data_IF_771667992750
#
_entry.id   IF_771667992750
#
_cell.length_a   1.000
_cell.length_b   1.000
_cell.length_c   1.000
_cell.angle_alpha   90.00
_cell.angle_beta   90.00
_cell.angle_gamma   90.00
#
_symmetry.space_group_name_H-M   'P 1'
#
loop_
_entity.id
_entity.type
_entity.pdbx_description
1 polymer ?
#
# COMPACT_ATOMS: atom_id res chain seq x y z
N UNK A 1 -20.33 -3.25 -46.35
CA UNK A 1 -20.21 -1.85 -47.08
C UNK A 1 -18.99 -1.22 -46.39
N UNK A 2 -17.83 -1.16 -47.09
CA UNK A 2 -16.31 -0.90 -46.61
C UNK A 2 -16.07 0.71 -46.84
N UNK A 3 -15.39 1.34 -46.04
CA UNK A 3 -14.91 2.45 -46.45
C UNK A 3 -13.42 2.59 -45.52
N UNK A 4 -12.09 2.38 -46.63
CA UNK A 4 -10.69 3.31 -46.10
C UNK A 4 -10.93 4.07 -46.25
N UNK A 5 -9.90 4.90 -45.59
CA UNK A 5 -9.63 5.49 -45.25
C UNK A 5 -8.11 5.97 -45.06
N UNK A 6 -6.40 5.54 -46.27
CA UNK A 6 -5.53 6.07 -46.15
C UNK A 6 -5.47 7.84 -45.98
N UNK A 7 -4.48 7.62 -45.49
CA UNK A 7 -3.72 9.63 -45.01
C UNK A 7 -2.02 9.38 -45.18
N UNK A 8 -1.75 9.50 -45.89
CA UNK A 8 -0.28 9.77 -46.90
C UNK A 8 0.56 10.26 -45.75
N UNK A 9 1.66 9.72 -45.92
CA UNK A 9 3.09 10.89 -45.22
C UNK A 9 3.83 11.72 -45.69
N UNK A 10 3.94 12.86 -45.43
CA UNK A 10 4.96 13.82 -46.16
C UNK A 10 6.65 13.88 -44.97
N UNK A 11 7.43 12.96 -45.72
CA UNK A 11 8.88 13.74 -45.68
C UNK A 11 8.98 14.95 -45.58
N UNK A 12 9.84 15.79 -44.96
CA UNK A 12 10.84 17.32 -45.20
C UNK A 12 12.15 17.24 -44.57
N UNK A 13 13.04 16.83 -46.05
CA UNK A 13 13.95 17.31 -45.70
C UNK A 13 15.32 17.84 -45.04
N UNK A 14 16.60 17.51 -44.64
CA UNK A 14 17.35 18.27 -44.25
C UNK A 14 17.98 19.77 -45.00
N UNK A 15 18.47 20.37 -44.45
CA UNK A 15 19.79 20.91 -44.47
C UNK A 15 20.50 22.04 -43.50
N UNK A 16 21.86 22.11 -43.04
CA UNK A 16 22.59 22.69 -42.72
C UNK A 16 23.52 24.11 -42.57
N UNK A 17 23.29 24.95 -41.57
CA UNK A 17 24.40 25.96 -42.16
C UNK A 17 25.34 26.00 -40.92
N UNK A 18 26.51 26.81 -41.05
CA UNK A 18 27.68 26.93 -40.13
C UNK A 18 27.85 28.10 -39.60
N UNK A 19 28.51 28.57 -38.23
CA UNK A 19 29.73 29.22 -37.60
C UNK A 19 29.30 30.32 -38.28
N UNK A 20 29.79 31.28 -36.80
CA UNK A 20 30.70 32.83 -36.78
C UNK A 20 31.11 32.58 -35.35
N UNK A 21 32.22 32.86 -34.77
CA UNK A 21 33.38 33.35 -33.41
C UNK A 21 32.96 34.68 -33.52
N UNK A 22 32.55 35.17 -32.09
CA UNK A 22 32.57 36.61 -31.84
C UNK A 22 33.12 36.92 -30.90
N UNK A 23 34.48 36.78 -30.16
CA UNK A 23 34.58 37.31 -28.76
C UNK A 23 34.53 38.94 -29.28
N UNK A 24 34.07 39.50 -28.03
CA UNK A 24 34.47 40.56 -27.18
C UNK A 24 34.32 41.19 -26.16
N UNK A 25 34.58 41.18 -24.96
CA UNK A 25 35.27 42.11 -24.41
C UNK A 25 33.95 42.38 -23.14
N UNK A 26 34.84 42.68 -22.16
CA UNK A 26 34.19 42.82 -20.24
C UNK A 26 34.02 44.63 -20.86
N UNK A 27 32.64 44.66 -19.61
CA UNK A 27 32.59 46.36 -19.49
C UNK A 27 31.93 45.68 -17.59
N UNK A 28 32.84 46.45 -16.74
CA UNK A 28 32.23 47.00 -15.69
C UNK A 28 30.90 47.68 -15.19
N UNK A 29 30.04 47.38 -14.74
CA UNK A 29 28.88 47.97 -14.76
C UNK A 29 28.11 47.70 -13.32
N UNK A 30 28.37 48.66 -12.51
CA UNK A 30 27.68 49.24 -10.86
C UNK A 30 26.75 47.64 -10.59
N UNK A 31 26.85 47.84 -9.21
CA UNK A 31 25.59 47.17 -8.38
C UNK A 31 24.43 47.78 -8.66
N UNK A 32 23.21 46.90 -9.10
CA UNK A 32 21.90 47.11 -8.70
C UNK A 32 20.83 46.09 -7.82
N UNK A 33 20.56 46.38 -6.82
CA UNK A 33 20.28 45.81 -5.93
C UNK A 33 18.79 45.88 -5.80
N UNK A 34 18.63 44.35 -6.81
CA UNK A 34 17.11 43.82 -6.88
C UNK A 34 16.93 42.44 -6.72
N UNK A 35 15.79 42.81 -6.02
CA UNK A 35 15.11 41.59 -5.54
C UNK A 35 15.50 39.93 -5.39
N UNK A 36 15.76 39.29 -4.65
CA UNK A 36 15.94 38.17 -3.93
C UNK A 36 14.64 37.39 -4.26
N UNK A 37 14.61 36.90 -5.45
CA UNK A 37 13.30 36.06 -5.42
C UNK A 37 13.70 34.95 -4.29
N UNK A 38 12.85 34.20 -3.99
CA UNK A 38 13.18 33.55 -2.92
C UNK A 38 13.99 32.05 -3.24
N UNK A 39 14.69 31.80 -2.51
CA UNK A 39 16.01 31.00 -2.88
C UNK A 39 15.11 29.96 -2.31
N UNK A 40 15.03 29.07 -3.89
CA UNK A 40 14.65 27.79 -3.64
C UNK A 40 15.03 26.69 -2.62
N UNK A 41 14.38 26.04 -1.67
CA UNK A 41 15.01 25.44 -0.85
C UNK A 41 15.49 24.16 -1.42
N UNK A 42 16.06 23.40 -1.12
CA UNK A 42 16.76 22.26 -1.70
C UNK A 42 15.28 21.55 -1.44
N UNK A 43 14.86 20.56 -2.37
CA UNK A 43 13.46 19.65 -2.42
C UNK A 43 14.03 18.21 -2.83
N UNK A 44 13.10 17.23 -2.39
CA UNK A 44 13.11 16.05 -2.47
C UNK A 44 12.02 15.73 -3.92
N UNK A 45 12.10 15.02 -4.69
CA UNK A 45 11.59 14.88 -5.58
C UNK A 45 10.86 13.44 -5.69
N UNK A 46 9.36 13.29 -5.38
CA UNK A 46 8.74 11.23 -5.56
C UNK A 46 7.78 11.54 -6.91
N UNK A 47 8.61 10.31 -7.62
CA UNK A 47 7.43 9.78 -8.51
C UNK A 47 6.20 9.19 -8.30
N UNK A 48 4.74 9.22 -8.71
CA UNK A 48 4.01 8.33 -8.43
C UNK A 48 2.84 8.45 -9.67
N UNK A 49 1.87 7.83 -9.27
CA UNK A 49 0.34 7.57 -10.58
C UNK A 49 -0.12 8.57 -10.81
N UNK A 50 -0.30 9.38 -9.68
CA UNK A 50 -0.65 10.86 -10.00
C UNK A 50 0.67 11.62 -10.78
N UNK A 51 1.58 11.91 -11.23
CA UNK A 51 2.54 12.15 -11.47
C UNK A 51 4.14 12.73 -10.61
N UNK A 52 4.56 13.28 -10.22
CA UNK A 52 5.73 14.11 -9.42
C UNK A 52 5.51 15.32 -8.34
N UNK A 53 5.91 14.77 -7.38
CA UNK A 53 5.99 15.68 -6.04
C UNK A 53 6.97 15.99 -6.02
N UNK A 54 7.27 17.77 -5.39
CA UNK A 54 8.24 18.11 -4.58
C UNK A 54 8.49 18.72 -3.45
N UNK A 55 8.67 18.14 -2.19
CA UNK A 55 8.72 18.49 -1.21
C UNK A 55 9.90 18.97 -0.39
N UNK A 56 9.33 20.20 0.14
CA UNK A 56 10.72 20.74 0.61
C UNK A 56 11.51 19.95 1.82
N UNK A 57 12.89 19.70 1.89
CA UNK A 57 13.82 19.49 2.75
C UNK A 57 13.26 19.82 4.13
N UNK A 58 13.07 19.00 4.93
CA UNK A 58 13.14 19.66 6.19
C UNK A 58 11.61 19.85 7.00
N UNK A 59 10.55 19.67 6.56
CA UNK A 59 9.50 18.74 6.85
C UNK A 59 8.98 18.36 8.26
N UNK A 60 8.09 19.11 9.06
CA UNK A 60 7.97 18.29 10.14
C UNK A 60 6.68 18.45 10.88
N UNK A 61 5.79 18.65 9.74
CA UNK A 61 4.10 18.79 9.85
C UNK A 61 3.52 17.86 8.72
N UNK A 62 3.80 17.16 9.67
CA UNK A 62 3.19 15.56 8.28
C UNK A 62 1.55 14.99 8.24
N UNK A 63 1.17 15.31 7.37
CA UNK A 63 -0.10 14.36 7.42
C UNK A 63 -0.59 12.92 6.68
N UNK A 64 -1.16 12.46 6.71
CA UNK A 64 -1.52 11.09 6.10
C UNK A 64 -2.92 10.88 5.73
N UNK A 65 -3.76 10.68 4.84
CA UNK A 65 -4.84 10.13 4.35
C UNK A 65 -4.68 8.66 3.90
N UNK A 66 -5.91 7.97 4.18
CA UNK A 66 -6.22 6.75 3.44
C UNK A 66 -5.79 5.48 4.69
N UNK A 67 -4.51 4.39 4.28
CA UNK A 67 -4.35 3.24 5.06
C UNK A 67 -2.93 3.28 5.41
N UNK A 68 -2.49 3.37 6.70
CA UNK A 68 -1.66 2.99 7.13
C UNK A 68 -0.37 4.22 7.30
N UNK A 69 -0.18 5.00 6.04
CA UNK A 69 1.00 5.98 5.85
C UNK A 69 0.90 6.32 7.30
N UNK A 70 -0.06 6.50 7.94
CA UNK A 70 0.94 7.16 9.48
C UNK A 70 2.15 6.49 10.38
N UNK A 71 1.89 5.07 9.94
CA UNK A 71 2.71 4.12 10.09
C UNK A 71 3.87 4.69 10.18
N UNK A 72 4.47 5.04 8.97
CA UNK A 72 5.68 5.24 8.69
C UNK A 72 6.10 5.76 9.46
N UNK A 73 5.96 7.56 9.51
CA UNK A 73 6.72 8.38 10.32
C UNK A 73 6.56 8.04 11.59
N UNK A 74 5.13 7.19 12.32
CA UNK A 74 5.57 6.83 13.48
C UNK A 74 6.52 5.84 14.28
N UNK A 75 6.79 4.85 12.77
CA UNK A 75 7.62 4.07 13.12
C UNK A 75 9.24 4.65 13.20
N UNK A 76 9.34 5.72 13.07
CA UNK A 76 10.74 6.67 12.76
C UNK A 76 10.61 7.66 14.01
N UNK A 77 10.02 7.46 15.30
CA UNK A 77 9.42 8.28 16.53
C UNK A 77 8.99 9.63 15.86
N UNK A 78 8.37 10.10 14.74
CA UNK A 78 7.86 11.46 14.53
C UNK A 78 6.28 11.12 14.27
N UNK A 79 5.93 11.65 15.01
CA UNK A 79 3.98 11.85 15.29
C UNK A 79 3.37 12.91 14.63
N UNK A 80 2.67 12.36 13.67
CA UNK A 80 2.04 13.11 12.56
C UNK A 80 1.20 14.39 13.41
N UNK A 81 0.79 15.21 12.66
CA UNK A 81 -0.01 15.91 12.84
C UNK A 81 -1.64 15.93 12.51
N UNK A 82 -1.81 14.89 11.82
CA UNK A 82 -2.86 14.11 11.65
C UNK A 82 -3.13 12.99 10.43
N UNK A 83 -4.08 12.27 10.70
CA UNK A 83 -4.57 10.61 10.03
C UNK A 83 -5.60 10.43 9.80
N UNK A 84 -6.18 9.82 8.76
CA UNK A 84 -7.38 8.91 9.12
C UNK A 84 -7.77 8.01 9.65
N UNK A 85 -9.09 8.43 10.15
CA UNK A 85 -9.73 8.00 11.35
C UNK A 85 -9.64 6.60 10.92
N UNK A 86 -9.55 5.33 11.32
CA UNK A 86 -9.80 3.64 11.03
C UNK A 86 -10.99 3.30 12.02
N UNK A 87 -11.94 2.90 11.47
CA UNK A 87 -13.23 1.99 11.99
C UNK A 87 -13.23 0.64 11.86
N UNK A 88 -12.50 0.07 10.99
CA UNK A 88 -12.04 -1.51 10.41
C UNK A 88 -10.82 -2.00 11.56
N UNK A 89 -11.09 -2.84 11.77
CA UNK A 89 -9.92 -3.78 12.87
C UNK A 89 -9.35 -2.58 13.61
N UNK A 90 -10.43 -1.96 14.34
CA UNK A 90 -10.50 -1.10 15.72
C UNK A 90 -11.89 -1.66 16.68
N UNK A 91 -11.60 -2.06 17.76
CA UNK A 91 -11.99 -2.74 18.72
C UNK A 91 -12.22 -2.01 19.92
N UNK A 92 -11.59 -0.80 20.11
CA UNK A 92 -11.34 0.03 21.60
C UNK A 92 -12.29 1.43 20.75
N UNK A 93 -13.14 1.62 19.90
CA UNK A 93 -13.35 2.83 19.65
C UNK A 93 -12.93 4.12 19.79
N UNK A 94 -11.33 4.19 19.72
CA UNK A 94 -10.11 5.17 19.38
C UNK A 94 -9.89 6.03 18.15
N UNK A 95 -10.57 4.88 17.39
CA UNK A 95 -10.03 5.61 15.65
C UNK A 95 -8.94 5.23 15.29
N UNK A 96 -7.94 4.34 15.89
CA UNK A 96 -6.73 4.26 14.99
C UNK A 96 -6.50 2.93 15.68
N UNK A 97 -5.83 1.62 14.95
CA UNK A 97 -5.38 0.33 14.55
C UNK A 97 -4.23 0.59 16.10
N UNK A 98 -4.43 -0.93 16.26
CA UNK A 98 -4.05 -0.91 18.18
C UNK A 98 -2.53 -0.77 17.75
N UNK A 99 -1.55 -0.81 16.84
CA UNK A 99 -0.03 -0.85 17.17
C UNK A 99 0.29 0.95 16.53
N UNK A 100 -1.07 1.18 15.61
CA UNK A 100 -0.51 2.60 15.79
C UNK A 100 -1.04 3.53 17.05
N UNK A 101 -2.32 3.32 17.92
CA UNK A 101 -2.59 3.60 19.07
C UNK A 101 -1.27 3.78 20.14
N UNK A 102 -0.97 2.50 20.72
CA UNK A 102 0.20 2.29 21.18
C UNK A 102 1.04 3.29 20.99
N UNK A 103 1.45 2.98 19.53
CA UNK A 103 2.69 4.24 19.02
C UNK A 103 2.65 5.83 19.39
N UNK A 104 1.08 6.06 19.22
CA UNK A 104 0.71 7.47 19.05
C UNK A 104 0.81 7.90 21.18
N UNK A 105 -0.30 7.32 21.55
CA UNK A 105 0.08 6.93 23.04
C UNK A 105 1.64 6.93 24.04
N UNK A 106 2.51 6.48 23.31
CA UNK A 106 3.95 6.33 23.46
C UNK A 106 4.39 7.58 23.74
N UNK A 107 4.42 8.10 21.82
CA UNK A 107 5.11 9.59 21.95
C UNK A 107 4.26 10.83 21.95
N UNK A 108 2.87 10.81 22.60
CA UNK A 108 2.09 12.01 23.38
C UNK A 108 2.52 11.68 24.89
N UNK A 109 2.57 10.63 25.30
CA UNK A 109 3.22 10.47 26.97
C UNK A 109 4.82 11.13 27.03
N UNK A 110 5.60 11.48 25.72
CA UNK A 110 6.86 11.62 25.83
C UNK A 110 6.52 13.01 25.65
N UNK A 111 5.52 13.97 25.09
CA UNK A 111 5.13 15.29 25.23
C UNK A 111 4.89 15.33 23.97
N UNK A 112 4.49 14.51 23.11
CA UNK A 112 4.13 15.18 21.96
C UNK A 112 2.45 15.42 21.98
N UNK A 113 1.86 16.32 20.67
CA UNK A 113 0.73 16.70 20.68
C UNK A 113 -0.44 15.28 20.07
N UNK A 114 -1.46 15.62 20.79
CA UNK A 114 -2.22 14.68 19.77
C UNK A 114 -2.41 14.85 18.57
N UNK A 115 -2.38 13.67 17.62
CA UNK A 115 -2.83 13.47 16.28
C UNK A 115 -4.26 14.05 16.14
N UNK A 116 -5.14 15.18 15.10
CA UNK A 116 -6.07 14.75 14.69
C UNK A 116 -6.64 13.49 13.92
N UNK A 117 -7.93 13.27 14.22
CA UNK A 117 -8.08 12.11 13.14
C UNK A 117 -9.24 12.52 12.21
N UNK A 118 -9.17 12.17 10.83
CA UNK A 118 -9.58 12.84 9.76
C UNK A 118 -10.64 11.49 9.44
N UNK A 119 -12.26 11.95 9.22
CA UNK A 119 -13.53 11.10 9.05
C UNK A 119 -13.37 10.60 7.59
N UNK A 120 -12.81 9.71 7.44
CA UNK A 120 -12.86 9.42 5.76
C UNK A 120 -13.75 8.19 5.30
N UNK A 121 -14.83 8.16 6.22
CA UNK A 121 -15.89 7.11 6.22
C UNK A 121 -16.82 7.32 4.88
N UNK A 122 -17.10 8.48 3.82
CA UNK A 122 -17.53 8.44 2.78
C UNK A 122 -16.46 9.07 1.33
N UNK A 123 -15.67 10.09 2.15
CA UNK A 123 -14.47 10.31 1.76
C UNK A 123 -13.73 11.19 2.39
N UNK A 124 -12.38 11.50 1.52
CA UNK A 124 -11.33 12.05 2.01
C UNK A 124 -12.07 13.52 3.00
N UNK A 125 -11.84 14.08 4.30
CA UNK A 125 -12.34 15.31 4.76
C UNK A 125 -11.19 16.32 4.54
N UNK A 126 -11.12 17.04 3.34
CA UNK A 126 -10.13 18.17 2.94
C UNK A 126 -10.05 18.85 4.25
N UNK A 127 -11.03 19.45 4.72
CA UNK A 127 -10.68 20.38 5.68
C UNK A 127 -10.23 20.02 6.79
N UNK A 128 -10.31 19.20 7.16
CA UNK A 128 -9.28 18.75 8.68
C UNK A 128 -8.22 18.48 8.16
N UNK A 129 -7.69 18.19 7.29
CA UNK A 129 -6.44 18.19 6.47
C UNK A 129 -5.98 19.57 6.52
N UNK A 130 -6.75 20.69 6.02
CA UNK A 130 -6.08 21.52 6.14
C UNK A 130 -5.90 22.34 6.98
N UNK A 131 -6.88 21.96 8.19
CA UNK A 131 -7.11 22.44 9.72
C UNK A 131 -5.64 22.24 11.04
N UNK A 132 -4.73 21.15 9.97
CA UNK A 132 -3.75 20.89 10.76
C UNK A 132 -2.60 21.04 9.89
N UNK A 133 -2.88 22.25 8.75
CA UNK A 133 -1.91 23.08 8.17
C UNK A 133 -0.37 21.66 8.31
N UNK A 134 -0.80 21.21 7.09
CA UNK A 134 0.40 20.19 6.84
C UNK A 134 1.67 20.82 5.77
N UNK A 135 2.80 20.01 5.92
CA UNK A 135 4.04 20.69 5.17
C UNK A 135 3.95 19.59 4.09
N UNK A 136 3.83 18.57 4.43
CA UNK A 136 3.77 16.56 3.50
C UNK A 136 2.45 15.88 3.47
N UNK A 137 1.79 15.71 2.76
CA UNK A 137 0.35 14.76 2.98
C UNK A 137 0.92 13.24 2.25
N UNK A 138 0.91 12.10 3.44
CA UNK A 138 1.64 10.99 2.94
C UNK A 138 -0.17 10.36 2.03
N UNK A 139 0.13 9.24 1.04
CA UNK A 139 -1.18 8.58 0.92
C UNK A 139 -0.35 7.38 0.02
N UNK A 140 1.05 6.84 0.03
CA UNK A 140 2.02 5.94 -0.78
C UNK A 140 0.51 4.75 -0.83
N UNK A 141 0.06 4.32 0.17
CA UNK A 141 -0.94 3.31 0.33
C UNK A 141 -2.32 4.13 0.08
N UNK A 142 -2.75 4.43 -1.20
CA UNK A 142 -4.47 4.74 -1.22
C UNK A 142 -4.87 4.30 -2.09
N UNK A 143 -6.17 4.57 -2.29
CA UNK A 143 -6.92 4.75 -3.83
C UNK A 143 -7.14 6.09 -4.21
N UNK A 144 -6.51 6.84 -4.03
CA UNK A 144 -6.86 8.47 -4.65
C UNK A 144 -7.15 7.89 -6.13
N UNK A 145 -8.49 9.32 -6.31
CA UNK A 145 -8.30 9.59 -7.80
C UNK A 145 -7.68 10.69 -8.07
N UNK A 146 -7.50 11.57 -9.26
CA UNK A 146 -6.56 12.19 -9.38
C UNK A 146 -7.29 13.58 -9.57
N UNK A 147 -8.53 13.95 -8.76
CA UNK A 147 -8.91 14.99 -8.17
C UNK A 147 -9.05 15.15 -6.75
N UNK A 148 -8.62 13.79 -5.77
CA UNK A 148 -8.76 13.80 -4.82
C UNK A 148 -7.18 14.19 -4.45
N UNK A 149 -5.98 13.56 -5.50
CA UNK A 149 -5.04 14.46 -5.58
C UNK A 149 -4.42 15.81 -5.63
N UNK A 150 -5.38 16.10 -6.63
CA UNK A 150 -5.19 17.51 -7.32
C UNK A 150 -5.96 18.56 -6.37
N UNK A 151 -6.49 17.94 -5.26
CA UNK A 151 -7.02 18.56 -4.48
C UNK A 151 -6.43 18.94 -2.74
N UNK A 152 -5.53 17.82 -2.55
CA UNK A 152 -4.57 17.65 -1.57
C UNK A 152 -3.36 18.34 -1.65
N UNK A 153 -3.16 18.29 -3.34
CA UNK A 153 -1.93 19.34 -3.52
C UNK A 153 -2.22 20.33 -3.43
N UNK A 154 -3.48 21.03 -3.30
CA UNK A 154 -3.86 22.72 -2.84
C UNK A 154 -3.66 23.03 -1.61
N UNK A 155 -3.22 21.52 -0.73
CA UNK A 155 -3.18 21.93 0.93
C UNK A 155 -1.50 22.06 0.81
N UNK A 156 -0.91 21.17 1.06
CA UNK A 156 0.35 20.41 0.71
C UNK A 156 1.01 19.64 -0.41
N UNK A 157 2.28 19.35 -0.18
CA UNK A 157 2.77 18.51 -1.33
C UNK A 157 2.33 16.83 -0.87
N UNK A 158 1.55 16.17 -1.94
CA UNK A 158 0.91 14.72 -1.44
C UNK A 158 2.19 14.03 -2.50
N UNK A 159 2.18 12.56 -1.73
CA UNK A 159 2.29 11.38 -2.06
C UNK A 159 1.46 10.65 -2.16
N UNK A 160 1.42 10.54 -3.64
CA UNK A 160 0.29 9.12 -3.85
C UNK A 160 1.31 7.95 -4.01
N UNK A 161 0.01 6.84 -4.28
CA UNK A 161 0.25 5.36 -4.81
C UNK A 161 1.53 5.13 -5.61
N UNK A 162 2.61 4.81 -6.28
CA UNK A 162 3.42 4.72 -7.32
C UNK A 162 2.89 4.29 -8.57
N UNK A 163 2.39 2.80 -8.52
CA UNK A 163 1.25 2.29 -9.70
C UNK A 163 -0.26 2.45 -9.70
N UNK A 164 -1.03 1.38 -8.74
CA UNK A 164 -1.97 0.63 -8.92
C UNK A 164 -2.33 1.40 -7.51
N UNK A 165 -3.91 2.13 -7.47
CA UNK A 165 -4.35 1.71 -6.31
C UNK A 165 -4.89 1.07 -5.55
N UNK A 166 -4.38 1.00 -4.17
CA UNK A 166 -4.46 -0.24 -3.11
C UNK A 166 -2.89 -1.46 -3.40
N UNK A 167 -2.24 -0.65 -4.38
CA UNK A 167 -1.60 -1.87 -4.72
C UNK A 167 0.00 -1.39 -4.50
N UNK A 168 0.02 -1.11 -3.27
CA UNK A 168 1.88 -0.80 -2.66
C UNK A 168 2.20 -1.80 -2.14
N UNK A 169 3.30 -2.20 -2.81
CA UNK A 169 4.02 -3.06 -1.62
C UNK A 169 4.75 -2.17 -0.36
N UNK A 170 4.22 -2.73 0.96
CA UNK A 170 4.89 -2.24 1.59
C UNK A 170 6.33 -1.61 1.66
N UNK A 171 7.16 -2.20 1.55
CA UNK A 171 8.68 -1.79 1.62
C UNK A 171 8.53 -0.38 0.70
N UNK A 172 7.96 -0.32 -0.64
CA UNK A 172 7.72 0.97 -1.61
C UNK A 172 6.90 1.99 -0.39
N UNK A 173 5.86 1.51 0.18
CA UNK A 173 4.87 2.41 0.89
C UNK A 173 6.25 3.35 1.78
N UNK A 174 6.86 2.10 2.85
CA UNK A 174 7.97 2.83 3.63
C UNK A 174 8.81 3.75 2.84
N UNK A 175 9.61 3.48 1.78
CA UNK A 175 10.76 3.61 1.05
C UNK A 175 9.58 5.68 0.97
N UNK A 176 8.76 5.27 -0.18
CA UNK A 176 8.01 6.50 -0.53
C UNK A 176 8.26 7.54 0.74
N UNK A 177 7.04 7.13 1.67
CA UNK A 177 6.76 8.22 2.89
C UNK A 177 7.93 8.54 3.40
N UNK A 178 8.96 7.57 4.34
CA UNK A 178 10.12 7.96 4.46
C UNK A 178 10.61 8.85 3.93
N UNK A 179 11.29 8.33 2.53
CA UNK A 179 11.76 9.43 1.48
C UNK A 179 11.23 11.04 1.39
N UNK A 180 9.92 11.11 1.25
CA UNK A 180 8.92 12.17 1.58
C UNK A 180 9.59 13.34 2.50
N UNK A 181 9.73 12.69 3.98
CA UNK A 181 10.14 13.23 4.86
C UNK A 181 12.02 13.18 5.42
N UNK A 182 12.40 12.93 4.38
CA UNK A 182 13.87 13.19 4.35
C UNK A 182 14.60 11.73 5.37
N UNK A 183 13.73 10.88 5.46
CA UNK A 183 14.50 10.18 6.04
C UNK A 183 14.79 8.34 4.99
N UNK A 184 15.37 8.99 4.25
CA UNK A 184 15.61 7.00 3.28
C UNK A 184 16.72 6.47 3.61
N UNK A 185 17.20 7.07 4.95
CA UNK A 185 18.38 5.74 5.16
C UNK A 185 17.50 5.30 6.69
N UNK A 186 16.78 5.98 7.10
CA UNK A 186 16.24 5.28 8.18
C UNK A 186 15.30 4.32 7.38
N UNK A 187 14.47 4.53 6.39
CA UNK A 187 13.70 3.81 5.65
C UNK A 187 14.30 1.76 5.33
N UNK A 188 15.70 2.13 5.11
CA UNK A 188 16.23 0.91 4.44
C UNK A 188 16.61 0.00 5.70
N UNK A 189 16.79 0.33 6.92
CA UNK A 189 17.13 0.02 8.19
C UNK A 189 16.22 -0.31 8.75
N UNK A 190 15.20 0.33 8.33
CA UNK A 190 13.51 0.07 9.00
C UNK A 190 13.07 -1.40 8.16
N UNK A 191 13.40 -1.35 6.66
CA UNK A 191 12.61 -2.57 6.03
C UNK A 191 13.93 -3.74 6.56
N UNK A 192 14.93 -3.73 6.39
CA UNK A 192 15.80 -4.79 6.74
C UNK A 192 15.45 -5.65 8.34
N UNK A 193 15.17 -4.72 9.31
CA UNK A 193 14.56 -5.10 10.21
C UNK A 193 13.29 -5.40 10.41
N UNK A 194 12.35 -5.31 9.58
CA UNK A 194 10.97 -5.58 9.58
C UNK A 194 11.14 -7.35 8.32
N UNK A 195 11.96 -7.75 8.08
CA UNK A 195 12.38 -8.31 6.99
C UNK A 195 12.94 -9.35 7.70
N UNK A 196 13.91 -9.16 8.63
CA UNK A 196 14.48 -10.03 9.99
C UNK A 196 13.08 -10.42 10.47
N UNK A 197 12.77 -9.61 11.05
CA UNK A 197 11.23 -10.00 12.18
C UNK A 197 10.54 -11.09 11.59
N UNK A 198 9.92 -10.67 9.88
CA UNK A 198 9.30 -11.81 9.30
C UNK A 198 9.92 -13.71 9.02
N UNK A 199 11.64 -13.24 8.70
CA UNK A 199 12.25 -14.54 8.53
C UNK A 199 11.91 -15.02 9.78
N UNK A 200 12.81 -14.54 11.30
CA UNK A 200 12.44 -14.91 12.57
C UNK A 200 11.32 -15.22 12.77
N UNK A 201 9.87 -14.84 12.47
CA UNK A 201 8.69 -15.69 12.66
C UNK A 201 8.24 -17.15 11.99
N UNK A 202 8.78 -16.69 10.44
CA UNK A 202 8.63 -18.09 9.72
C UNK A 202 9.69 -19.20 9.94
N UNK A 203 10.74 -18.84 10.46
CA UNK A 203 12.19 -19.99 10.95
C UNK A 203 11.34 -21.83 11.82
N UNK A 204 10.47 -21.57 12.63
CA UNK A 204 10.25 -22.31 13.48
C UNK A 204 8.74 -23.18 12.28
N UNK A 205 8.80 -22.74 11.72
CA UNK A 205 7.39 -23.33 10.83
C UNK A 205 7.93 -23.52 9.20
N UNK A 206 8.57 -24.68 8.94
CA UNK A 206 9.33 -25.54 7.46
C UNK A 206 7.76 -25.73 7.04
N UNK A 207 6.63 -26.30 7.51
CA UNK A 207 5.39 -26.37 6.86
C UNK A 207 4.92 -25.63 5.89
N UNK A 208 5.20 -24.62 6.02
CA UNK A 208 4.73 -23.36 5.28
C UNK A 208 5.02 -23.53 4.07
N UNK A 209 6.74 -23.58 3.90
CA UNK A 209 7.89 -23.36 2.97
C UNK A 209 7.18 -23.87 1.80
N UNK A 210 7.08 -23.22 0.66
CA UNK A 210 6.52 -23.26 -0.72
C UNK A 210 5.37 -24.08 -1.05
N UNK A 211 4.32 -23.48 0.01
CA UNK A 211 2.84 -23.76 -0.30
C UNK A 211 2.22 -22.79 -1.61
N UNK A 212 1.48 -23.26 -2.09
CA UNK A 212 0.82 -22.14 -3.08
C UNK A 212 -0.26 -21.91 -2.14
N UNK A 213 -0.18 -20.00 -2.02
CA UNK A 213 -1.29 -19.56 -1.03
C UNK A 213 -2.03 -18.06 -1.54
N UNK A 214 -2.91 -17.95 -1.75
CA UNK A 214 -3.37 -16.56 -1.55
C UNK A 214 -4.51 -16.22 -0.78
N UNK A 215 -4.78 -14.65 -0.56
CA UNK A 215 -5.69 -14.15 -0.12
C UNK A 215 -6.70 -13.86 -0.80
N UNK A 216 -7.93 -14.41 0.12
CA UNK A 216 -9.26 -14.70 -0.33
C UNK A 216 -10.47 -13.97 0.79
N UNK A 217 -11.84 -13.74 0.25
CA UNK A 217 -12.72 -13.30 0.78
C UNK A 217 -13.85 -13.87 0.22
N UNK A 218 -14.75 -13.90 0.83
CA UNK A 218 -15.91 -14.70 0.83
C UNK A 218 -17.24 -14.04 1.97
N UNK A 219 -18.57 -13.71 1.03
CA UNK A 219 -19.76 -13.13 2.06
C UNK A 219 -20.52 -14.24 2.77
N UNK A 220 -20.62 -15.23 3.79
CA UNK A 220 -21.30 -16.31 3.85
C UNK A 220 -22.56 -15.98 3.52
N UNK A 221 -23.10 -15.09 4.15
CA UNK A 221 -24.61 -15.17 3.70
C UNK A 221 -24.90 -15.59 2.03
N UNK A 222 -24.23 -15.07 0.89
CA UNK A 222 -23.78 -15.19 -0.64
C UNK A 222 -22.69 -15.79 -1.26
N UNK A 223 -22.98 -17.21 -0.99
CA UNK A 223 -21.57 -18.04 -1.45
C UNK A 223 -21.44 -18.36 -3.30
N UNK A 224 -22.52 -17.38 -3.81
CA UNK A 224 -22.73 -17.52 -4.91
C UNK A 224 -21.05 -16.78 -5.82
N UNK A 225 -20.70 -15.90 -5.45
CA UNK A 225 -19.07 -15.43 -5.80
C UNK A 225 -18.06 -15.65 -4.49
N UNK A 226 -16.61 -16.17 -4.90
CA UNK A 226 -15.89 -16.31 -4.28
C UNK A 226 -14.82 -15.28 -4.73
N UNK A 227 -14.00 -14.45 -3.87
CA UNK A 227 -13.07 -13.00 -4.25
C UNK A 227 -11.62 -14.16 -3.86
N UNK A 228 -10.46 -13.01 -4.51
CA UNK A 228 -9.26 -13.07 -4.07
C UNK A 228 -8.69 -12.26 -4.46
N UNK A 229 -7.58 -11.73 -3.28
CA UNK A 229 -6.39 -10.93 -3.89
C UNK A 229 -5.47 -10.70 -5.10
N UNK A 230 -5.08 -10.35 -6.01
CA UNK A 230 -4.43 -10.26 -6.89
C UNK A 230 -2.53 -10.32 -6.45
N UNK A 231 -1.85 -10.52 -7.14
CA UNK A 231 -0.23 -10.08 -6.74
C UNK A 231 -0.02 -8.77 -6.48
N UNK A 232 -1.16 -8.24 -7.13
CA UNK A 232 -0.85 -6.28 -6.76
C UNK A 232 -1.52 -5.59 -5.26
N UNK A 233 -1.96 -6.56 -4.51
CA UNK A 233 -2.21 -6.25 -3.19
C UNK A 233 -1.71 -6.92 -2.31
N UNK A 234 -1.05 -6.18 -1.54
CA UNK A 234 0.16 -6.43 -0.56
C UNK A 234 -0.47 -7.43 0.39
N UNK A 235 -1.36 -7.91 0.57
CA UNK A 235 -1.76 -9.15 1.63
C UNK A 235 -1.24 -10.69 0.66
N UNK A 236 -1.66 -10.67 -0.42
CA UNK A 236 -1.47 -11.76 -1.48
C UNK A 236 -0.10 -12.03 -1.61
N UNK A 237 1.06 -10.76 -1.73
CA UNK A 237 2.25 -10.55 -2.37
C UNK A 237 3.08 -10.75 -1.02
N UNK A 238 2.21 -10.79 0.01
CA UNK A 238 3.28 -10.91 1.47
C UNK A 238 3.29 -12.28 1.59
N UNK A 239 2.59 -13.55 0.86
CA UNK A 239 2.83 -14.77 1.13
C UNK A 239 4.20 -15.10 0.62
N UNK A 240 4.87 -14.63 -0.41
CA UNK A 240 6.32 -14.77 -0.88
C UNK A 240 7.21 -14.00 0.07
N UNK A 241 7.22 -13.23 0.85
CA UNK A 241 7.92 -13.07 2.16
C UNK A 241 7.79 -14.03 3.42
N UNK A 242 6.33 -15.19 3.52
CA UNK A 242 6.38 -16.02 4.60
C UNK A 242 7.31 -17.54 3.63
N UNK A 243 7.73 -17.30 3.05
CA UNK A 243 8.10 -18.37 2.13
C UNK A 243 7.40 -19.27 1.23
N UNK A 244 6.61 -18.80 1.27
CA UNK A 244 5.36 -19.32 0.33
C UNK A 244 5.38 -19.16 -1.28
N UNK A 245 4.41 -19.47 -2.34
CA UNK A 245 4.45 -19.53 -3.70
C UNK A 245 2.96 -19.04 -3.86
N UNK A 246 3.01 -18.03 -4.87
CA UNK A 246 1.90 -17.54 -5.51
C UNK A 246 1.00 -18.57 -6.27
N UNK A 247 -0.03 -19.24 -5.90
CA UNK A 247 -0.35 -19.86 -7.34
C UNK A 247 -0.72 -20.11 -8.64
N UNK A 248 -0.44 -20.60 -9.78
CA UNK A 248 -0.38 -20.26 -10.86
C UNK A 248 -1.70 -19.75 -11.41
N UNK A 249 -2.93 -20.14 -11.22
CA UNK A 249 -3.91 -19.31 -11.42
C UNK A 249 -4.02 -18.21 -10.81
N UNK A 250 -3.76 -17.39 -9.78
CA UNK A 250 -3.72 -16.14 -9.28
C UNK A 250 -2.91 -15.36 -10.07
N UNK A 251 -1.29 -16.14 -10.31
CA UNK A 251 -0.41 -14.95 -10.92
C UNK A 251 -1.19 -14.71 -12.39
N UNK A 252 -1.66 -15.72 -13.08
CA UNK A 252 -1.96 -15.71 -14.06
C UNK A 252 -3.05 -14.37 -14.69
N UNK A 253 -3.94 -14.43 -13.65
CA UNK A 253 -5.50 -13.79 -13.74
C UNK A 253 -5.25 -12.68 -12.95
N UNK A 254 -3.94 -12.09 -12.39
CA UNK A 254 -3.46 -10.71 -12.10
C UNK A 254 -2.74 -10.14 -13.48
N UNK A 255 -1.75 -10.84 -13.70
CA UNK A 255 -1.20 -10.55 -15.58
C UNK A 255 -2.28 -10.06 -16.39
N UNK A 256 -3.29 -10.91 -16.18
CA UNK A 256 -4.46 -10.81 -17.29
C UNK A 256 -5.25 -9.34 -16.98
N UNK A 257 -4.89 -8.87 -15.86
CA UNK A 257 -6.09 -7.65 -15.28
C UNK A 257 -5.08 -6.97 -14.25
N UNK A 258 -3.96 -6.53 -14.75
CA UNK A 258 -2.99 -5.76 -14.20
C UNK A 258 -3.20 -4.47 -13.29
N UNK A 259 -4.27 -4.14 -13.53
CA UNK A 259 -5.42 -2.89 -12.92
C UNK A 259 -5.94 -2.81 -11.69
N UNK A 260 -6.27 -4.81 -11.47
CA UNK A 260 -7.06 -4.63 -10.60
C UNK A 260 -6.40 -5.54 -9.43
N UNK A 261 -6.51 -5.13 -7.72
CA UNK A 261 -5.67 -5.83 -6.94
C UNK A 261 -7.01 -7.22 -6.39
N UNK A 262 -8.39 -6.83 -6.80
CA UNK A 262 -9.09 -7.85 -6.15
C UNK A 262 -9.85 -8.31 -7.44
N UNK A 263 -10.02 -9.44 -7.55
CA UNK A 263 -10.84 -10.36 -8.48
C UNK A 263 -12.14 -10.85 -7.79
N UNK A 264 -13.25 -11.30 -8.30
CA UNK A 264 -14.35 -12.43 -8.31
C UNK A 264 -14.74 -13.29 -9.02
N UNK A 265 -14.91 -14.66 -9.23
CA UNK A 265 -15.06 -15.33 -9.85
C UNK A 265 -16.32 -16.34 -9.34
N UNK A 266 -17.85 -16.48 -10.45
CA UNK A 266 -18.83 -17.32 -9.59
C UNK A 266 -18.40 -18.82 -9.43
N UNK A 267 -19.40 -18.91 -8.22
CA UNK A 267 -18.68 -20.23 -7.39
C UNK A 267 -18.93 -21.77 -8.63
N UNK A 268 -19.84 -21.63 -9.59
CA UNK A 268 -19.20 -22.50 -10.50
C UNK A 268 -18.00 -22.68 -11.42
N UNK A 269 -17.15 -21.49 -11.27
CA UNK A 269 -16.01 -21.38 -11.22
C UNK A 269 -15.01 -21.93 -10.78
N UNK A 270 -15.45 -22.79 -9.53
CA UNK A 270 -13.86 -23.06 -8.55
C UNK A 270 -13.20 -23.93 -8.84
N UNK A 271 -13.02 -24.00 -9.64
CA UNK A 271 -11.87 -25.43 -10.65
C UNK A 271 -11.04 -23.91 -10.92
N UNK A 272 -11.46 -22.94 -11.76
CA UNK A 272 -9.93 -21.56 -11.21
C UNK A 272 -9.19 -21.54 -10.65
N UNK A 273 -9.16 -22.11 -9.09
CA UNK A 273 -8.58 -22.10 -8.07
C UNK A 273 -7.92 -23.37 -8.02
N UNK A 274 -8.25 -24.14 -8.82
CA UNK A 274 -8.12 -26.02 -7.89
C UNK A 274 -6.33 -26.13 -7.61
N UNK A 275 -5.17 -25.08 -7.89
CA UNK A 275 -3.73 -25.01 -7.66
C UNK A 275 -3.65 -24.76 -6.24
N UNK A 276 -4.93 -24.02 -5.64
CA UNK A 276 -4.64 -23.40 -4.19
C UNK A 276 -4.52 -24.31 -3.12
N UNK A 277 -3.37 -24.51 -2.40
CA UNK A 277 -2.98 -25.50 -1.23
C UNK A 277 -3.10 -25.13 -0.18
N UNK A 278 -3.13 -23.48 0.00
CA UNK A 278 -3.60 -23.02 1.01
C UNK A 278 -4.53 -21.53 1.00
N UNK A 279 -5.39 -21.07 1.55
CA UNK A 279 -6.20 -20.14 1.49
C UNK A 279 -5.64 -19.30 3.16
N UNK A 280 -5.42 -18.21 2.59
CA UNK A 280 -5.45 -16.92 3.70
C UNK A 280 -6.94 -16.23 3.88
N UNK A 281 -7.85 -16.10 4.37
CA UNK A 281 -8.89 -15.33 4.39
C UNK A 281 -9.79 -14.81 5.40
N UNK A 282 -10.39 -13.29 5.14
CA UNK A 282 -11.17 -13.09 6.41
C UNK A 282 -12.55 -13.67 6.40
N UNK A 283 -12.97 -13.92 7.60
CA UNK A 283 -14.03 -14.75 8.27
C UNK A 283 -13.40 -15.67 9.46
N UNK A 284 -14.65 -16.33 10.28
CA UNK A 284 -13.91 -16.90 11.35
C UNK A 284 -14.08 -18.70 10.86
N UNK A 285 -13.41 -19.09 11.48
CA UNK A 285 -12.79 -20.76 11.54
C UNK A 285 -14.28 -21.55 11.85
N UNK A 286 -15.41 -21.35 12.25
CA UNK A 286 -16.56 -21.66 12.53
C UNK A 286 -17.66 -21.81 10.70
N UNK A 287 -16.86 -20.53 10.07
CA UNK A 287 -17.75 -21.03 8.72
C UNK A 287 -17.19 -21.59 7.94
N UNK A 288 -15.88 -22.05 8.14
CA UNK A 288 -15.29 -23.61 7.45
C UNK A 288 -16.40 -24.52 6.86
N UNK A 289 -17.16 -25.05 8.12
CA UNK A 289 -17.80 -26.46 7.49
C UNK A 289 -19.31 -25.98 6.94
N UNK A 290 -19.20 -24.80 7.20
CA UNK A 290 -20.57 -23.93 5.74
C UNK A 290 -19.89 -24.44 4.46
N UNK A 291 -18.33 -23.64 4.02
CA UNK A 291 -17.89 -23.31 2.79
C UNK A 291 -17.64 -24.79 2.54
N UNK A 292 -17.19 -25.74 2.97
CA UNK A 292 -16.90 -27.32 2.39
C UNK A 292 -18.20 -27.87 2.62
N UNK A 293 -19.27 -26.94 2.83
CA UNK A 293 -20.37 -28.09 2.61
C UNK A 293 -21.36 -27.70 0.91
N UNK A 294 -20.80 -26.46 1.07
CA UNK A 294 -21.01 -25.68 -0.58
C UNK A 294 -20.69 -26.80 -1.70
N UNK A 295 -21.62 -27.28 -2.67
CA UNK A 295 -21.34 -28.36 -3.58
C UNK A 295 -19.78 -28.25 -4.40
N UNK A 296 -19.92 -26.39 -4.98
CA UNK A 296 -18.69 -26.25 -6.14
C UNK A 296 -17.59 -26.25 -5.38
N UNK A 297 -18.03 -24.80 -3.96
CA UNK A 297 -16.45 -24.61 -3.03
C UNK A 297 -16.34 -25.34 -2.56
N UNK A 298 -16.62 -26.11 -2.06
CA UNK A 298 -15.82 -27.75 -1.37
C UNK A 298 -15.01 -28.31 -1.80
N UNK A 299 -15.09 -28.53 -3.17
CA UNK A 299 -13.87 -29.15 -4.26
C UNK A 299 -12.45 -28.80 -4.33
N UNK A 300 -12.61 -27.11 -3.74
CA UNK A 300 -11.74 -26.70 -4.10
C UNK A 300 -10.47 -27.29 -2.62
N UNK A 301 -9.24 -27.85 -3.30
CA UNK A 301 -8.61 -28.65 -2.08
C UNK A 301 -8.30 -27.54 -1.12
N UNK A 302 -7.41 -26.69 -0.78
CA UNK A 302 -7.64 -25.78 0.39
C UNK A 302 -8.48 -25.57 1.30
N UNK A 303 -10.32 -25.50 0.74
CA UNK A 303 -11.40 -25.46 1.67
C UNK A 303 -11.38 -26.98 1.74
N UNK A 304 -11.29 -28.04 0.90
CA UNK A 304 -11.97 -29.47 0.90
C UNK A 304 -10.71 -30.15 2.38
N UNK A 305 -9.77 -30.04 1.99
CA UNK A 305 -8.73 -30.20 3.49
C UNK A 305 -8.70 -29.35 4.45
N UNK A 306 -9.58 -28.44 4.53
CA UNK A 306 -9.59 -27.54 5.90
C UNK A 306 -8.05 -26.61 6.10
N UNK A 307 -6.94 -26.39 4.96
CA UNK A 307 -6.20 -25.89 4.86
C UNK A 307 -6.68 -24.28 4.53
N UNK A 308 -7.26 -23.49 5.10
CA UNK A 308 -8.11 -22.38 5.49
C UNK A 308 -7.35 -21.60 6.74
N UNK A 309 -6.61 -20.30 6.71
CA UNK A 309 -6.28 -19.76 7.73
C UNK A 309 -7.16 -18.28 7.62
N UNK A 310 -7.90 -18.81 8.81
CA UNK A 310 -9.11 -17.58 9.18
C UNK A 310 -8.62 -16.24 9.82
N UNK A 311 -8.41 -14.90 9.82
CA UNK A 311 -8.00 -14.35 10.43
C UNK A 311 -8.55 -13.26 10.95
N UNK A 312 -10.00 -13.41 11.20
CA UNK A 312 -11.37 -12.54 11.81
C UNK A 312 -11.79 -11.54 10.34
N UNK A 313 -12.68 -10.98 10.94
CA UNK A 313 -13.19 -9.71 9.47
C UNK A 313 -13.42 -8.71 10.74
N UNK A 314 -12.68 -7.59 10.01
CA UNK A 314 -13.07 -6.26 11.21
C UNK A 314 -12.26 -6.08 12.30
N UNK A 315 -11.37 -7.96 12.64
CA UNK A 315 -9.98 -7.35 13.69
C UNK A 315 -9.41 -6.65 13.89
N UNK A 316 -8.36 -6.39 15.05
CA UNK A 316 -7.13 -6.42 14.89
C UNK A 316 -6.17 -7.16 13.99
N UNK A 317 -6.40 -8.44 14.25
CA UNK A 317 -5.21 -8.65 13.37
C UNK A 317 -5.84 -9.53 11.79
N UNK A 318 -7.28 -8.91 11.44
CA UNK A 318 -7.37 -9.02 10.00
C UNK A 318 -6.90 -7.57 9.38
N UNK A 319 -7.10 -7.01 10.15
CA UNK A 319 -6.08 -5.24 9.71
C UNK A 319 -4.57 -5.34 9.53
N UNK A 320 -3.97 -6.09 10.43
CA UNK A 320 -2.72 -6.31 10.52
C UNK A 320 -2.36 -7.19 9.50
N UNK A 321 -2.93 -8.35 8.75
CA UNK A 321 -2.60 -8.81 7.45
C UNK A 321 -2.14 -7.77 6.02
N UNK A 322 -2.58 -6.62 6.56
CA UNK A 322 -2.25 -5.00 5.46
C UNK A 322 -0.79 -5.27 6.50
N UNK A 323 0.71 -5.39 5.72
CA UNK A 323 1.93 -5.73 6.23
C UNK A 323 2.28 -4.32 6.22
N UNK A 324 2.79 -3.82 7.30
CA UNK A 324 3.09 -2.22 7.37
C UNK A 324 4.27 -2.09 8.80
N UNK A 325 5.05 -1.10 8.83
CA UNK A 325 6.14 -1.31 9.56
C UNK A 325 6.07 -1.32 10.76
N UNK A 326 4.49 -0.87 11.51
CA UNK A 326 4.07 -1.18 12.73
C UNK A 326 3.29 -2.71 12.77
N UNK A 327 2.18 -2.18 11.69
CA UNK A 327 1.98 -4.43 11.76
C UNK A 327 2.51 -5.29 12.29
N UNK A 328 3.29 -5.42 11.15
CA UNK A 328 4.61 -6.18 11.31
C UNK A 328 5.04 -6.99 12.79
N UNK A 329 5.71 -6.36 13.57
CA UNK A 329 5.89 -6.28 14.64
C UNK A 329 4.64 -6.54 15.34
N UNK A 330 3.35 -6.08 15.33
CA UNK A 330 2.41 -6.51 16.08
C UNK A 330 1.84 -7.69 15.92
N UNK A 331 1.56 -8.12 14.93
CA UNK A 331 1.03 -9.31 14.42
C UNK A 331 1.69 -10.43 13.79
N UNK A 332 2.70 -10.42 13.35
CA UNK A 332 3.45 -11.63 12.51
C UNK A 332 3.50 -12.43 12.71
N UNK A 333 3.67 -13.01 14.22
CA UNK A 333 3.60 -13.94 15.36
C UNK A 333 2.31 -14.91 15.09
N UNK A 334 1.24 -14.02 15.39
CA UNK A 334 -0.22 -14.62 15.23
C UNK A 334 -0.36 -15.27 14.46
N UNK A 335 -0.02 -14.08 13.01
CA UNK A 335 -0.36 -14.38 11.68
C UNK A 335 0.18 -15.96 11.14
N UNK A 336 1.24 -15.92 10.79
CA UNK A 336 2.61 -16.86 11.08
C UNK A 336 1.62 -18.61 11.43
N UNK A 337 1.61 -18.48 12.89
CA UNK A 337 1.34 -19.21 13.51
C UNK A 337 -0.27 -19.77 13.00
N UNK A 338 -1.34 -18.80 12.87
CA UNK A 338 -2.43 -19.25 11.75
C UNK A 338 -2.14 -19.77 10.70
N UNK A 339 -1.02 -19.34 10.07
CA UNK A 339 -0.90 -19.83 8.52
C UNK A 339 -0.51 -21.54 8.77
N UNK A 340 0.46 -22.03 9.51
CA UNK A 340 0.91 -22.48 10.27
C UNK A 340 0.18 -23.92 10.44
N UNK A 341 -0.67 -23.47 11.29
CA UNK A 341 -1.71 -24.52 11.74
C UNK A 341 -3.20 -24.67 10.11
N UNK A 342 -2.71 -24.07 9.83
CA UNK A 342 -3.42 -24.64 8.10
C UNK A 342 -2.38 -25.24 7.02
N UNK A 343 -1.36 -24.90 7.03
CA UNK A 343 -0.56 -25.48 6.35
C UNK A 343 0.38 -26.99 6.50
N UNK A 344 -0.40 -27.26 7.91
CA UNK A 344 -0.32 -28.95 8.43
C UNK A 344 -1.10 -29.52 8.02
N UNK A 345 -2.87 -29.11 7.17
CA UNK A 345 -3.85 -29.79 6.56
C UNK A 345 -3.55 -29.54 5.03
N UNK A 346 -2.71 -28.99 4.44
CA UNK A 346 -1.86 -29.28 2.81
C UNK A 346 -1.97 -30.74 2.47
N UNK A 347 -2.60 -31.36 2.05
CA UNK A 347 -2.47 -32.88 1.48
C UNK A 347 -1.30 -32.71 0.26
#
# INVERSE_FOLDING_TARGET
MTVHRTVSRKTFLLAPALAALGLSAAACGRADSGSSGPSGGETITDKHACGSTEVPVGVTRIASVSWANQDVPLAMDILPVGFAKQTWGVDDGSGMLAWTKKKVDELVAAGGAQPALFDETDSIDFAAVSDTAPEVILAACSGLTQKDYDTLSKIAPTIAYPTVAWGTPWRDMITMDATAIGKADEAAALIADLEKQVADAVAPHPEIAGKKAAFFYAVPSDMSTFGYYTTLDPRTAFMEDLGMTIPDSVAKASQADPDNFYLEFASENADQVSDVELMVMYGEASELAGIQAHPLLGTIPAIKNGAVAFVGNGTPLSAATNPGPLSIPWGIKDYVDLIAAAAGKVQ
#
